data_IF_462390361660
#
_entry.id   IF_462390361660
#
_cell.length_a   1.000
_cell.length_b   1.000
_cell.length_c   1.000
_cell.angle_alpha   90.00
_cell.angle_beta   90.00
_cell.angle_gamma   90.00
#
_symmetry.space_group_name_H-M   'P 1'
#
loop_
_entity.id
_entity.type
_entity.pdbx_description
1 polymer ?
#
# COMPACT_ATOMS: atom_id res chain seq x y z
N UNK A 1 -7.43 24.19 -14.72
CA UNK A 1 -6.93 23.49 -13.35
C UNK A 1 -5.75 22.28 -13.11
N UNK A 2 -4.85 22.34 -12.56
CA UNK A 2 -3.99 21.26 -12.68
C UNK A 2 -4.29 19.88 -12.55
N UNK A 3 -3.88 18.90 -12.90
CA UNK A 3 -4.07 17.91 -13.12
C UNK A 3 -4.05 17.19 -11.73
N UNK A 4 -5.25 16.58 -11.14
CA UNK A 4 -4.86 15.49 -9.76
C UNK A 4 -4.12 14.60 -9.40
N UNK A 5 -3.89 14.22 -8.33
CA UNK A 5 -2.42 12.96 -7.70
C UNK A 5 -3.51 12.32 -7.10
N UNK A 6 -2.91 10.84 -7.20
CA UNK A 6 -3.37 10.08 -6.50
C UNK A 6 -2.23 10.13 -5.11
N UNK A 7 -2.20 9.46 -4.24
CA UNK A 7 -1.77 8.92 -2.85
C UNK A 7 -1.50 7.71 -2.70
N UNK A 8 -0.32 7.13 -2.95
CA UNK A 8 -0.64 5.27 -2.42
C UNK A 8 -0.06 4.98 -1.55
N UNK A 9 -0.28 3.87 -0.45
CA UNK A 9 0.44 3.86 0.66
C UNK A 9 0.56 2.03 0.71
N UNK A 10 0.11 1.42 -0.59
CA UNK A 10 0.43 0.35 -0.84
C UNK A 10 1.38 -0.17 -1.90
N UNK A 11 0.76 -0.71 -2.53
CA UNK A 11 1.76 -1.43 -3.90
C UNK A 11 2.19 0.16 -4.53
N UNK A 12 1.08 0.82 -4.70
CA UNK A 12 1.39 1.99 -5.37
C UNK A 12 2.45 2.63 -4.93
N UNK A 13 3.27 2.77 -4.08
CA UNK A 13 4.71 3.13 -3.67
C UNK A 13 5.48 2.76 -4.59
N UNK A 14 5.45 1.28 -4.81
CA UNK A 14 6.47 0.68 -5.76
C UNK A 14 6.14 1.30 -7.46
N UNK A 15 6.78 2.30 -8.04
CA UNK A 15 6.52 2.49 -9.37
C UNK A 15 7.00 2.18 -10.65
N UNK A 16 7.38 0.51 -10.20
CA UNK A 16 7.49 -0.52 -11.18
C UNK A 16 6.13 -0.94 -11.41
N UNK A 17 4.80 -1.05 -10.18
CA UNK A 17 3.58 -1.28 -10.69
C UNK A 17 2.44 -0.18 -10.94
N UNK A 18 2.87 0.26 -12.20
CA UNK A 18 2.21 1.58 -12.61
C UNK A 18 3.00 2.60 -13.94
N UNK A 19 2.05 3.01 -14.07
CA UNK A 19 2.67 4.12 -15.57
C UNK A 19 2.78 5.58 -14.99
N UNK A 20 2.05 5.75 -13.90
CA UNK A 20 1.98 7.49 -13.74
C UNK A 20 3.21 8.03 -13.39
N UNK A 21 3.29 8.86 -13.86
CA UNK A 21 4.80 9.89 -13.66
C UNK A 21 4.69 10.65 -12.44
N UNK A 22 5.73 11.46 -12.34
CA UNK A 22 5.52 12.68 -11.47
C UNK A 22 5.47 12.06 -10.03
N UNK A 23 6.36 10.67 -9.85
CA UNK A 23 5.89 10.70 -8.46
C UNK A 23 6.59 10.94 -7.40
N UNK A 24 6.48 11.44 -6.38
CA UNK A 24 7.21 11.97 -5.43
C UNK A 24 6.57 11.53 -3.88
N UNK A 25 7.94 11.62 -2.95
CA UNK A 25 7.57 11.11 -1.65
C UNK A 25 6.66 12.30 -1.12
N UNK A 26 5.76 11.98 -0.35
CA UNK A 26 4.51 12.64 0.65
C UNK A 26 4.34 11.95 2.12
N UNK A 27 3.54 12.45 2.81
CA UNK A 27 2.83 11.82 3.32
C UNK A 27 1.51 12.39 4.23
N UNK A 28 0.76 11.30 4.51
CA UNK A 28 -0.52 11.41 5.07
C UNK A 28 -0.81 11.18 6.51
N UNK A 29 -1.41 12.37 7.12
CA UNK A 29 -2.07 12.11 8.65
C UNK A 29 -3.47 12.05 8.65
N UNK A 30 -3.77 11.69 9.92
CA UNK A 30 -4.90 11.19 10.52
C UNK A 30 -5.25 9.57 10.45
N UNK A 31 -4.49 8.87 9.90
CA UNK A 31 -4.71 7.61 9.41
C UNK A 31 -3.92 6.09 9.10
N UNK A 32 -4.24 5.40 10.09
CA UNK A 32 -2.87 4.37 10.06
C UNK A 32 -3.57 3.26 9.40
N UNK A 33 -2.43 2.45 8.88
CA UNK A 33 -2.81 1.21 7.39
C UNK A 33 -3.23 0.33 8.24
N UNK A 34 -3.76 -0.80 7.89
CA UNK A 34 -3.90 -1.98 8.53
C UNK A 34 -4.51 -3.15 7.40
N UNK A 35 -4.17 -4.49 7.83
CA UNK A 35 -4.17 -5.20 6.89
C UNK A 35 -5.85 -5.98 7.11
N UNK A 36 -6.51 -6.00 6.08
CA UNK A 36 -7.94 -6.52 6.32
C UNK A 36 -8.59 -7.04 4.71
N UNK A 37 -9.85 -8.03 4.78
CA UNK A 37 -10.46 -8.66 3.82
C UNK A 37 -11.67 -7.81 3.39
N UNK A 38 -11.96 -7.97 2.00
CA UNK A 38 -13.29 -8.03 1.76
C UNK A 38 -14.01 -9.32 1.20
N UNK A 39 -15.46 -9.37 0.70
CA UNK A 39 -15.91 -10.96 0.10
C UNK A 39 -15.20 -10.26 -1.31
N UNK A 40 -14.88 -9.15 -1.98
CA UNK A 40 -14.40 -9.90 -3.55
C UNK A 40 -13.24 -10.63 -3.67
N UNK A 41 -12.23 -10.86 -3.02
CA UNK A 41 -11.28 -10.81 -2.74
C UNK A 41 -10.39 -12.00 -2.12
N UNK A 42 -10.05 -13.48 -2.41
CA UNK A 42 -9.54 -14.47 -1.71
C UNK A 42 -8.35 -13.89 -0.32
N UNK A 43 -8.14 -12.89 -0.43
CA UNK A 43 -7.09 -12.32 0.05
C UNK A 43 -7.14 -11.60 1.24
N UNK A 44 -5.91 -10.84 1.81
CA UNK A 44 -6.20 -9.38 2.73
C UNK A 44 -5.51 -8.46 1.85
N UNK A 45 -5.36 -7.07 1.88
CA UNK A 45 -5.04 -6.12 1.42
C UNK A 45 -5.01 -4.67 2.36
N UNK A 46 -4.30 -3.97 2.04
CA UNK A 46 -3.89 -2.70 3.25
C UNK A 46 -4.83 -2.04 2.39
N UNK A 47 -5.66 -1.30 4.29
CA UNK A 47 -6.59 -0.32 4.27
C UNK A 47 -6.13 0.93 5.09
N UNK A 48 -7.10 1.92 4.88
CA UNK A 48 -6.65 2.55 6.53
C UNK A 48 -7.91 3.01 7.35
N UNK A 49 -7.54 2.97 8.36
CA UNK A 49 -8.47 3.65 9.38
C UNK A 49 -8.37 4.81 10.17
N UNK A 50 -9.63 5.73 10.43
CA UNK A 50 -8.66 6.86 11.21
C UNK A 50 -7.48 6.59 12.60
N UNK A 51 -6.83 7.57 12.26
CA UNK A 51 -5.87 7.65 13.98
C UNK A 51 -5.00 9.09 13.60
N UNK A 52 -5.54 10.11 14.78
CA UNK A 52 -4.90 11.36 14.98
C UNK A 52 -3.35 10.76 15.19
N UNK A 53 -3.00 9.77 15.54
CA UNK A 53 -1.32 10.47 15.85
C UNK A 53 -0.37 9.38 15.12
N UNK A 54 -1.10 9.06 13.96
CA UNK A 54 -0.10 8.64 13.34
C UNK A 54 0.04 9.22 11.80
N UNK A 55 1.60 9.55 11.13
CA UNK A 55 1.28 9.66 10.23
C UNK A 55 2.44 8.33 8.89
N UNK A 56 1.65 8.48 7.73
CA UNK A 56 1.85 7.52 7.01
C UNK A 56 2.93 7.62 5.81
N UNK A 57 4.33 7.50 5.39
CA UNK A 57 4.83 7.64 4.16
C UNK A 57 3.95 7.06 3.03
N UNK A 58 4.30 7.52 2.03
CA UNK A 58 3.85 7.53 0.82
C UNK A 58 4.20 7.78 -0.66
N UNK A 59 3.90 8.01 -1.50
CA UNK A 59 4.11 8.37 -2.75
C UNK A 59 2.56 9.13 -3.30
N UNK A 60 2.98 10.21 -3.88
CA UNK A 60 1.75 10.82 -4.86
C UNK A 60 2.29 11.02 -6.31
N UNK A 61 1.57 10.33 -7.31
CA UNK A 61 1.59 10.72 -8.17
C UNK A 61 0.65 11.32 -9.31
N UNK A 62 0.86 11.86 -10.29
CA UNK A 62 0.43 12.50 -11.60
C UNK A 62 -0.66 11.77 -12.03
N UNK A 63 -2.14 12.24 -11.95
CA UNK A 63 -3.20 11.67 -12.93
C UNK A 63 -3.82 12.44 -14.12
N UNK A 64 -3.15 12.17 -15.24
CA UNK A 64 -3.11 13.10 -16.21
C UNK A 64 -4.48 13.51 -16.99
N UNK A 65 -4.69 14.52 -17.25
CA UNK A 65 -6.26 14.61 -17.49
C UNK A 65 -7.60 14.35 -17.03
N UNK A 66 -7.36 14.32 -15.40
CA UNK A 66 -8.11 13.75 -14.35
C UNK A 66 -8.15 11.88 -14.64
N UNK A 67 -7.56 11.31 -15.95
CA UNK A 67 -8.32 10.48 -16.11
C UNK A 67 -7.93 8.72 -15.05
N UNK A 68 -9.03 8.63 -14.45
CA UNK A 68 -9.43 7.92 -13.57
C UNK A 68 -9.53 6.83 -13.82
N UNK A 69 -10.10 6.12 -14.94
CA UNK A 69 -11.04 4.78 -15.53
C UNK A 69 -9.74 3.81 -15.15
N UNK A 70 -8.36 4.03 -15.67
CA UNK A 70 -7.53 2.42 -15.33
C UNK A 70 -6.81 2.48 -13.84
N UNK A 71 -7.33 3.42 -13.12
CA UNK A 71 -6.65 3.47 -11.69
C UNK A 71 -7.95 2.63 -10.87
N UNK A 72 -9.38 3.02 -11.17
CA UNK A 72 -10.44 2.66 -10.00
C UNK A 72 -10.10 1.57 -10.66
N UNK A 73 -10.32 1.02 -11.87
CA UNK A 73 -10.43 -0.22 -12.53
C UNK A 73 -9.33 -1.50 -11.71
N UNK A 74 -8.20 -0.74 -11.31
CA UNK A 74 -7.05 -1.45 -10.81
C UNK A 74 -7.21 -1.48 -9.31
N UNK A 75 -8.11 -0.70 -8.84
CA UNK A 75 -8.45 -0.10 -6.87
C UNK A 75 -9.59 -0.68 -6.73
N UNK A 76 -10.44 -1.51 -7.16
CA UNK A 76 -11.92 -2.10 -7.82
C UNK A 76 -12.09 -2.46 -5.92
N UNK A 77 -12.83 -2.26 -5.48
CA UNK A 77 -13.31 -2.11 -3.99
C UNK A 77 -12.84 -1.57 -3.17
N UNK A 78 -12.13 -0.40 -3.96
CA UNK A 78 -11.93 0.48 -2.80
C UNK A 78 -12.80 2.11 -3.11
N UNK A 79 -12.74 2.76 -2.04
CA UNK A 79 -13.78 4.42 -2.27
C UNK A 79 -12.08 5.17 -2.75
N UNK A 80 -12.39 6.20 -3.92
CA UNK A 80 -11.77 7.23 -3.92
C UNK A 80 -12.33 8.08 -3.39
N UNK A 81 -11.60 8.79 -2.44
CA UNK A 81 -11.88 9.85 -1.43
C UNK A 81 -10.72 11.11 -1.83
N UNK A 82 -11.27 12.21 -1.54
CA UNK A 82 -10.48 13.43 -0.98
C UNK A 82 -9.87 13.35 -0.31
N UNK A 83 -8.49 13.37 -0.17
CA UNK A 83 -7.58 13.77 1.00
C UNK A 83 -6.82 14.99 0.85
N UNK A 84 -6.47 16.27 0.41
CA UNK A 84 -5.51 17.01 0.00
C UNK A 84 -5.20 18.15 1.07
N UNK A 85 -6.21 18.04 2.25
CA UNK A 85 -5.75 18.80 3.62
C UNK A 85 -5.21 17.95 4.42
N UNK A 86 -4.81 16.35 3.92
CA UNK A 86 -4.54 15.22 4.82
C UNK A 86 -2.85 14.67 5.03
N UNK A 87 -2.66 15.30 3.37
CA UNK A 87 -1.25 15.10 2.39
C UNK A 87 -0.27 16.18 2.17
N UNK A 88 0.69 15.83 3.34
CA UNK A 88 2.16 16.50 3.01
C UNK A 88 3.16 16.07 2.07
N UNK A 89 3.34 17.36 0.77
CA UNK A 89 4.20 17.15 0.05
C UNK A 89 5.01 18.05 -0.36
N UNK A 90 5.66 17.81 -1.50
CA UNK A 90 7.04 19.48 -1.80
C UNK A 90 6.45 19.75 -3.19
N UNK A 91 5.52 19.20 -4.00
CA UNK A 91 4.82 19.72 -4.90
C UNK A 91 4.57 21.33 -4.86
N UNK A 92 4.58 22.32 -5.82
CA UNK A 92 4.23 23.84 -5.91
C UNK A 92 2.90 23.92 -5.86
N UNK A 93 2.54 23.29 -7.13
CA UNK A 93 1.04 23.57 -7.26
C UNK A 93 0.09 23.64 -5.98
N UNK A 94 -0.05 22.66 -5.57
CA UNK A 94 -1.05 21.77 -4.19
C UNK A 94 -1.96 21.59 -5.01
N UNK A 95 -2.14 20.33 -5.79
CA UNK A 95 -2.86 19.93 -6.46
C UNK A 95 -3.65 19.06 -5.77
N UNK A 96 -4.96 18.79 -6.36
CA UNK A 96 -6.43 17.90 -5.45
C UNK A 96 -5.67 16.60 -5.29
N UNK A 97 -5.73 15.91 -4.43
CA UNK A 97 -5.11 14.75 -4.20
C UNK A 97 -6.37 13.63 -3.44
N UNK A 98 -6.46 12.55 -4.38
CA UNK A 98 -7.24 11.26 -3.77
C UNK A 98 -6.47 10.17 -3.13
N UNK A 99 -6.48 9.51 -2.51
CA UNK A 99 -6.67 8.43 -1.84
C UNK A 99 -7.71 7.53 -1.83
N UNK A 100 -7.32 5.79 -2.07
CA UNK A 100 -8.23 4.86 -2.14
C UNK A 100 -8.41 4.32 -0.61
N UNK A 101 -9.70 4.12 -0.07
CA UNK A 101 -9.79 3.16 1.04
C UNK A 101 -10.95 2.23 1.17
N UNK A 102 -10.88 0.60 1.41
CA UNK A 102 -11.86 -0.26 1.78
C UNK A 102 -12.63 0.74 2.23
N UNK A 103 -13.96 0.76 1.77
CA UNK A 103 -15.16 1.13 2.50
C UNK A 103 -15.81 0.41 3.86
N UNK A 104 -16.00 1.04 5.20
CA UNK A 104 -16.27 -0.05 6.36
C UNK A 104 -17.52 -0.62 6.10
N UNK A 105 -18.38 -0.29 5.34
CA UNK A 105 -19.81 -1.23 5.19
C UNK A 105 -18.70 -2.67 4.43
N UNK A 106 -17.98 -3.01 3.70
CA UNK A 106 -16.90 -4.12 2.66
C UNK A 106 -15.54 -4.33 3.54
N UNK A 107 -15.52 -3.81 4.83
CA UNK A 107 -13.88 -4.10 5.49
C UNK A 107 -14.56 -5.11 6.62
N UNK A 108 -13.79 -6.22 6.59
CA UNK A 108 -13.73 -7.45 7.50
C UNK A 108 -12.85 -7.73 8.07
N UNK A 109 -12.40 -8.20 9.79
CA UNK A 109 -11.40 -8.91 9.79
C UNK A 109 -10.68 -9.74 9.23
N UNK A 110 -9.48 -9.85 9.29
CA UNK A 110 -8.59 -10.93 8.22
C UNK A 110 -9.26 -12.23 8.87
N UNK A 111 -8.98 -13.14 7.84
CA UNK A 111 -9.01 -14.72 8.50
C UNK A 111 -8.34 -15.71 8.17
N UNK A 112 -8.15 -16.50 8.29
CA UNK A 112 -7.25 -17.62 7.46
C UNK A 112 -7.29 -18.13 6.27
N UNK A 113 -8.47 -17.60 5.85
CA UNK A 113 -8.97 -18.20 4.55
C UNK A 113 -8.26 -17.11 3.60
N UNK A 114 -8.30 -15.64 3.79
CA UNK A 114 -7.79 -14.50 3.24
C UNK A 114 -6.72 -13.55 3.88
N UNK A 115 -5.81 -14.85 3.50
CA UNK A 115 -4.18 -14.33 3.94
C UNK A 115 -3.70 -13.58 3.04
N UNK A 116 -2.13 -12.76 4.01
CA UNK A 116 -1.62 -11.71 3.28
C UNK A 116 -0.74 -12.63 1.78
N UNK A 117 -0.65 -11.94 0.29
CA UNK A 117 -0.14 -12.69 -0.11
C UNK A 117 1.80 -12.76 0.35
N UNK A 118 2.54 -13.06 0.18
CA UNK A 118 3.96 -12.30 0.65
C UNK A 118 4.31 -11.74 -0.60
N UNK A 119 4.20 -12.18 -2.18
CA UNK A 119 4.22 -11.46 -3.29
C UNK A 119 3.60 -10.22 -3.06
N UNK A 120 2.86 -9.72 -2.89
CA UNK A 120 2.26 -8.83 -2.56
C UNK A 120 2.76 -7.80 -1.37
N UNK A 121 3.39 -7.97 -0.57
CA UNK A 121 3.95 -7.47 0.91
C UNK A 121 5.56 -7.46 0.50
N UNK A 122 6.03 -8.02 -0.35
CA UNK A 122 7.57 -7.75 -1.38
C UNK A 122 7.20 -7.09 -2.15
N UNK A 123 6.41 -6.43 -2.80
CA UNK A 123 5.79 -5.30 -3.48
C UNK A 123 6.17 -4.20 -3.24
N UNK A 124 5.18 -4.01 -1.78
CA UNK A 124 4.92 -3.40 -1.24
C UNK A 124 6.25 -2.79 -0.36
N UNK A 125 7.00 -3.51 -0.07
CA UNK A 125 8.37 -3.40 0.83
C UNK A 125 9.41 -2.67 0.09
N UNK A 126 9.60 -3.37 -1.06
CA UNK A 126 10.26 -3.23 -2.38
C UNK A 126 10.49 -1.93 -2.72
N UNK A 127 8.99 -1.41 -2.94
CA UNK A 127 8.60 0.39 -3.00
C UNK A 127 8.97 0.94 -2.19
N UNK A 128 8.66 0.62 -0.47
CA UNK A 128 9.35 1.46 0.50
C UNK A 128 10.86 1.70 0.43
N UNK A 129 11.36 0.45 0.18
CA UNK A 129 13.24 0.53 0.09
C UNK A 129 13.87 0.93 -0.58
N UNK A 130 13.26 1.10 -2.01
CA UNK A 130 13.61 2.37 -3.09
C UNK A 130 13.27 3.89 -3.02
N UNK A 131 12.33 4.11 -2.33
CA UNK A 131 11.60 5.44 -2.41
C UNK A 131 11.90 5.87 -0.85
N UNK A 132 12.58 5.18 0.16
CA UNK A 132 12.53 5.36 1.79
C UNK A 132 13.74 5.24 2.15
N UNK A 133 14.42 3.92 1.99
CA UNK A 133 15.17 3.02 2.72
C UNK A 133 14.48 2.43 3.26
N UNK A 134 15.70 1.43 4.10
CA UNK A 134 15.83 0.58 5.42
C UNK A 134 15.05 1.28 6.21
N UNK A 135 14.63 2.67 6.58
CA UNK A 135 14.19 3.29 7.44
C UNK A 135 12.51 3.53 7.53
N UNK A 136 11.94 3.85 5.85
CA UNK A 136 10.46 3.92 4.96
C UNK A 136 10.40 2.69 5.64
N UNK A 137 11.20 1.10 5.57
CA UNK A 137 10.73 -0.15 5.67
C UNK A 137 9.98 -0.58 7.14
N UNK A 138 11.10 0.23 8.01
CA UNK A 138 10.45 0.05 9.57
C UNK A 138 9.47 0.87 9.87
N UNK A 139 9.37 2.22 8.99
CA UNK A 139 8.15 2.69 9.42
C UNK A 139 7.02 2.51 8.83
N UNK A 140 7.08 1.65 7.63
CA UNK A 140 5.94 0.91 7.07
C UNK A 140 5.83 -0.40 8.26
N UNK A 141 5.98 -1.14 8.52
CA UNK A 141 6.05 -2.14 10.17
C UNK A 141 5.35 -1.71 11.11
N UNK A 142 6.01 -0.32 11.53
CA UNK A 142 5.64 0.21 12.85
C UNK A 142 4.18 0.88 12.37
N UNK A 143 3.76 1.61 11.36
CA UNK A 143 2.77 2.22 11.33
C UNK A 143 1.40 1.07 10.61
N UNK A 144 1.89 0.05 10.05
CA UNK A 144 0.62 -1.11 9.79
C UNK A 144 0.65 -2.02 11.18
N UNK A 145 -0.86 -2.32 11.11
CA UNK A 145 -1.92 -3.59 12.19
C UNK A 145 -2.08 -4.60 11.49
N UNK A 146 -2.26 -5.42 12.21
CA UNK A 146 -3.15 -6.70 11.40
C UNK A 146 -1.86 -7.67 11.34
N UNK A 147 -0.93 -7.63 11.26
CA UNK A 147 0.25 -8.35 11.98
C UNK A 147 0.00 -9.79 11.96
N UNK A 148 -1.18 -9.80 12.54
CA UNK A 148 -1.72 -11.54 13.00
C UNK A 148 -2.68 -11.93 11.88
N UNK A 149 -2.74 -11.49 10.72
CA UNK A 149 -3.30 -12.10 9.68
C UNK A 149 -2.18 -13.28 9.20
N UNK A 150 -2.65 -14.05 9.04
CA UNK A 150 -1.24 -15.34 8.31
C UNK A 150 -1.15 -15.18 6.43
N UNK A 151 0.00 -15.08 6.32
CA UNK A 151 0.88 -14.85 5.40
C UNK A 151 0.93 -15.98 4.48
N UNK A 152 0.51 -15.89 2.90
CA UNK A 152 0.63 -17.19 2.25
C UNK A 152 1.84 -17.14 1.34
N UNK A 153 2.98 -17.80 1.27
CA UNK A 153 4.14 -17.78 0.54
C UNK A 153 3.97 -18.73 -0.58
N UNK A 154 3.35 -17.62 -1.45
CA UNK A 154 3.26 -17.68 -3.02
C UNK A 154 4.62 -17.13 -4.07
N UNK A 155 5.84 -17.04 -3.27
CA UNK A 155 6.55 -16.46 -3.83
C UNK A 155 7.10 -17.61 -5.46
N UNK A 156 6.85 -18.87 -4.96
CA UNK A 156 7.44 -19.91 -6.44
C UNK A 156 6.34 -20.01 -7.41
N UNK A 157 4.88 -18.99 -7.11
CA UNK A 157 4.13 -18.99 -7.89
C UNK A 157 3.14 -17.81 -7.52
N UNK A 158 3.46 -16.42 -8.05
CA UNK A 158 3.36 -15.50 -7.37
C UNK A 158 1.90 -15.33 -7.61
N UNK A 159 0.43 -15.29 -6.74
CA UNK A 159 -0.53 -15.15 -6.92
C UNK A 159 -1.08 -13.50 -7.26
N UNK A 160 -0.45 -12.76 -7.07
CA UNK A 160 -0.09 -10.58 -6.62
C UNK A 160 -0.17 -10.64 -8.17
N UNK A 161 -0.60 -9.91 -8.84
CA UNK A 161 -0.86 -9.99 -10.33
C UNK A 161 0.70 -9.03 -11.16
N UNK A 162 0.92 -7.98 -9.93
CA UNK A 162 1.96 -7.21 -10.40
C UNK A 162 3.09 -7.72 -9.28
N UNK A 163 3.67 -9.03 -9.17
CA UNK A 163 4.75 -9.45 -8.14
C UNK A 163 5.77 -8.46 -8.64
N UNK A 164 6.62 -8.80 -8.38
CA UNK A 164 7.85 -7.78 -8.55
C UNK A 164 9.46 -8.63 -8.53
N UNK A 165 10.38 -9.10 -9.37
CA UNK A 165 11.23 -10.00 -8.99
C UNK A 165 12.11 -9.08 -7.63
N UNK A 166 12.33 -10.12 -6.48
CA UNK A 166 13.72 -9.30 -5.75
C UNK A 166 15.12 -10.13 -5.59
N UNK A 167 15.87 -9.33 -5.15
CA UNK A 167 17.20 -9.16 -5.33
C UNK A 167 17.12 -10.22 -3.82
N UNK A 168 18.79 -10.87 -3.33
CA UNK A 168 18.62 -11.98 -2.51
C UNK A 168 18.76 -10.61 -0.68
N UNK A 169 19.09 -9.69 -1.02
CA UNK A 169 19.06 -8.63 0.11
C UNK A 169 17.67 -8.22 0.48
N UNK A 170 17.00 -7.70 -0.85
CA UNK A 170 15.40 -7.57 -0.79
C UNK A 170 14.55 -8.82 0.12
N UNK A 171 15.02 -10.21 -0.29
CA UNK A 171 13.89 -10.89 -0.04
C UNK A 171 14.20 -11.28 1.45
N UNK A 172 15.62 -11.30 1.86
CA UNK A 172 16.23 -11.28 3.47
C UNK A 172 15.70 -10.11 4.00
N UNK A 173 15.57 -8.71 4.03
CA UNK A 173 14.95 -7.93 4.43
C UNK A 173 13.47 -7.89 4.41
N UNK A 174 12.45 -8.51 3.92
CA UNK A 174 11.59 -8.84 3.89
C UNK A 174 10.90 -9.90 4.91
N UNK A 175 11.90 -10.67 5.30
CA UNK A 175 11.54 -12.18 6.08
C UNK A 175 12.35 -12.09 7.14
N UNK A 176 12.78 -10.77 7.48
CA UNK A 176 13.53 -10.26 8.97
C UNK A 176 12.21 -9.63 9.01
N UNK A 177 11.60 -9.11 8.29
CA UNK A 177 10.35 -7.51 8.71
C UNK A 177 9.43 -8.67 9.54
N UNK A 178 9.02 -9.71 8.70
CA UNK A 178 8.30 -10.85 9.24
C UNK A 178 8.39 -11.58 10.45
N UNK A 179 9.51 -11.95 10.36
CA UNK A 179 9.82 -12.48 12.17
C UNK A 179 10.20 -11.65 13.02
N UNK A 180 10.17 -10.57 12.84
CA UNK A 180 10.09 -9.12 14.29
C UNK A 180 9.07 -9.26 14.21
N UNK A 181 7.79 -9.29 13.54
CA UNK A 181 6.28 -8.80 13.77
C UNK A 181 5.61 -10.37 14.59
N UNK A 182 6.41 -11.48 14.50
CA UNK A 182 6.02 -12.50 14.85
C UNK A 182 4.89 -13.35 13.40
N UNK A 183 5.09 -12.69 12.53
CA UNK A 183 4.19 -13.62 11.35
C UNK A 183 4.02 -14.56 10.90
N UNK A 184 2.93 -15.68 10.56
CA UNK A 184 2.43 -16.84 10.56
C UNK A 184 2.37 -16.96 9.20
N UNK A 185 3.73 -17.79 8.67
CA UNK A 185 3.95 -18.69 7.40
C UNK A 185 3.86 -19.46 7.13
N UNK A 186 2.33 -19.59 5.56
CA UNK A 186 1.96 -21.20 5.37
C UNK A 186 2.78 -20.70 3.98
N UNK A 187 2.59 -22.24 3.49
CA UNK A 187 3.54 -22.68 1.81
C UNK A 187 1.75 -22.43 1.03
#
# INVERSE_FOLDING_TARGET
MSDPYFFGYGSLVNTKTHVYQDARPAKLSGWRRVWKRTNARDMAFLTIVPSVRTELLGLIAKVPNADWVALDAREEGYDRLVATEMITHDHSDNPELAIYAIPEATRFPPTPDHPILLSYLDVVLQGYLHVFGAAGVQHFMETTDGWDTVVLNDRTNPIYPRAQSLSVDETALVDACLMQVGAQLRD
#
